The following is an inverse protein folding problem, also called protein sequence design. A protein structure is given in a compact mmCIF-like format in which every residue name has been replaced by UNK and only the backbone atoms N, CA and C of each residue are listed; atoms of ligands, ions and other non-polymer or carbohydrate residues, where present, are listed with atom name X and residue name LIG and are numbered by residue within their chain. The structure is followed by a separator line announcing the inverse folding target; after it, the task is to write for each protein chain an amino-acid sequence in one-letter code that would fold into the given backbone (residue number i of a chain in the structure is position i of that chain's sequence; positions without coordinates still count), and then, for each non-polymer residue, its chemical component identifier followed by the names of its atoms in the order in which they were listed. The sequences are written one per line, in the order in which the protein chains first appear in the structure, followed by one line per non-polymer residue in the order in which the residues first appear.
data_IF_316180551764
#
_entry.id   IF_316180551764
#
_cell.length_a   1.000
_cell.length_b   1.000
_cell.length_c   1.000
_cell.angle_alpha   90.00
_cell.angle_beta   90.00
_cell.angle_gamma   90.00
#
_symmetry.space_group_name_H-M   'P 1'
#
loop_
_entity.id
_entity.type
_entity.pdbx_description
1 polymer ?
#
# COMPACT_ATOMS: atom_id res chain seq x y z
N UNK A 1 -0.06 -4.46 1.79
CA UNK A 1 -1.13 -3.27 1.93
C UNK A 1 -2.50 -3.47 1.62
N UNK A 2 -3.76 -3.45 2.63
CA UNK A 2 -4.58 -3.71 2.84
C UNK A 2 -5.62 -2.99 2.71
N UNK A 3 -6.80 -2.40 2.14
CA UNK A 3 -6.97 -0.67 1.84
C UNK A 3 -8.92 -1.69 2.40
N UNK A 4 -9.45 -2.34 3.48
CA UNK A 4 -10.62 -2.70 3.94
C UNK A 4 -10.69 -3.93 4.90
N UNK A 5 -9.58 -4.18 4.97
CA UNK A 5 -9.30 -4.87 5.97
C UNK A 5 -9.88 -7.27 5.62
N UNK A 6 -9.61 -7.19 4.25
CA UNK A 6 -9.96 -8.14 3.48
C UNK A 6 -9.14 -9.61 3.94
N UNK A 7 -7.86 -8.50 4.00
CA UNK A 7 -6.36 -9.65 4.62
C UNK A 7 -5.86 -10.62 6.06
N UNK A 8 -7.05 -9.94 7.18
CA UNK A 8 -7.33 -9.99 8.11
C UNK A 8 -7.06 -11.67 8.93
N UNK A 9 -8.28 -11.78 7.93
CA UNK A 9 -8.42 -13.55 8.68
C UNK A 9 -7.37 -14.67 7.78
N UNK A 10 -6.83 -14.34 6.91
CA UNK A 10 -5.81 -14.92 6.05
C UNK A 10 -4.50 -14.42 6.53
N UNK A 11 -4.43 -13.42 7.45
CA UNK A 11 -3.08 -13.23 7.95
C UNK A 11 -2.81 -13.60 9.25
N UNK A 12 -4.02 -13.52 10.13
CA UNK A 12 -3.81 -14.12 11.37
C UNK A 12 -4.04 -15.68 11.52
N UNK A 13 -4.62 -16.33 10.24
CA UNK A 13 -4.59 -18.05 10.27
C UNK A 13 -3.02 -18.53 10.12
N UNK A 14 -2.35 -17.34 8.88
CA UNK A 14 -1.41 -18.04 8.61
C UNK A 14 0.04 -17.82 9.72
N UNK A 15 0.00 -16.83 11.24
CA UNK A 15 0.44 -16.26 12.38
C UNK A 15 1.37 -15.39 11.91
N UNK A 16 0.74 -14.53 10.69
CA UNK A 16 1.26 -13.29 10.25
C UNK A 16 0.89 -12.13 11.61
N UNK A 17 1.33 -10.92 11.20
CA UNK A 17 0.90 -9.50 11.95
C UNK A 17 0.45 -8.73 10.75
N UNK A 18 -0.81 -8.86 11.87
CA UNK A 18 -2.18 -7.99 11.60
C UNK A 18 -1.98 -6.54 11.60
N UNK A 19 -1.83 -5.20 11.06
CA UNK A 19 -1.25 -4.26 12.03
C UNK A 19 -2.01 -3.25 11.29
N UNK A 20 -3.90 -3.42 12.24
CA UNK A 20 -4.51 -1.92 11.81
C UNK A 20 -4.44 -0.87 11.98
N UNK A 21 -4.34 0.39 11.08
CA UNK A 21 -3.70 1.48 10.92
C UNK A 21 -5.41 2.42 11.11
N UNK A 22 -5.17 2.92 12.23
CA UNK A 22 -6.17 4.14 13.26
C UNK A 22 -6.47 4.94 13.50
N UNK A 23 -7.02 5.78 14.05
CA UNK A 23 -7.31 6.85 15.09
C UNK A 23 -6.82 6.34 16.50
N UNK A 24 -7.20 5.62 17.08
CA UNK A 24 -7.39 4.72 18.33
C UNK A 24 -5.96 3.71 18.27
N UNK A 25 -4.89 3.53 17.12
CA UNK A 25 -3.87 3.04 17.15
C UNK A 25 -3.01 3.71 18.15
N UNK A 26 -2.13 2.97 18.91
CA UNK A 26 -1.15 3.28 19.61
C UNK A 26 0.11 3.02 18.80
N UNK A 27 0.36 3.07 17.34
CA UNK A 27 1.31 3.13 16.66
C UNK A 27 1.77 3.85 16.25
N UNK A 28 3.44 4.60 16.20
CA UNK A 28 3.91 5.55 15.71
C UNK A 28 5.25 5.01 14.34
N UNK A 29 5.13 5.83 13.60
CA UNK A 29 6.32 5.61 12.49
C UNK A 29 7.12 7.04 12.59
N UNK A 30 8.31 7.39 13.41
CA UNK A 30 9.02 8.54 12.79
C UNK A 30 9.38 8.61 11.59
N UNK A 31 9.09 9.61 10.76
CA UNK A 31 9.63 9.43 9.26
C UNK A 31 11.09 9.75 9.61
N UNK A 32 11.79 10.47 10.32
CA UNK A 32 12.98 10.78 10.49
C UNK A 32 13.98 9.20 10.97
N UNK A 33 13.10 8.17 11.35
CA UNK A 33 13.90 6.93 11.86
C UNK A 33 15.05 6.68 10.82
N UNK A 34 16.43 6.68 10.56
CA UNK A 34 17.19 6.26 9.69
C UNK A 34 18.25 5.14 10.53
N UNK A 35 18.31 3.94 10.07
CA UNK A 35 19.24 3.28 10.84
C UNK A 35 20.94 3.42 9.97
N UNK A 36 20.42 3.85 8.57
CA UNK A 36 21.85 3.49 7.99
C UNK A 36 22.19 4.84 7.82
N UNK A 37 23.24 5.11 8.63
CA UNK A 37 24.48 6.56 8.28
C UNK A 37 24.95 6.98 6.84
N UNK A 38 24.77 6.19 5.53
CA UNK A 38 25.65 6.41 4.74
C UNK A 38 25.40 7.50 4.04
N UNK A 39 25.92 8.09 3.50
CA UNK A 39 25.44 9.20 2.69
C UNK A 39 24.43 8.96 1.79
N UNK A 40 24.24 7.98 1.07
CA UNK A 40 23.56 8.11 -0.23
C UNK A 40 21.74 7.81 1.07
N UNK A 41 22.23 7.20 2.39
CA UNK A 41 20.64 6.64 2.65
C UNK A 41 20.05 8.29 3.50
N UNK A 42 20.85 8.93 3.94
CA UNK A 42 20.59 10.30 4.16
C UNK A 42 20.20 11.26 3.43
N UNK A 43 20.49 11.09 2.07
CA UNK A 43 20.30 11.83 0.29
C UNK A 43 18.88 10.96 0.49
N UNK A 44 18.90 9.95 0.17
CA UNK A 44 17.45 9.69 0.38
C UNK A 44 16.50 9.44 1.03
N UNK A 45 16.80 9.95 2.45
CA UNK A 45 15.90 10.31 3.16
C UNK A 45 15.19 11.83 3.44
N UNK A 46 16.47 12.51 3.13
CA UNK A 46 16.07 13.86 2.62
C UNK A 46 14.75 14.24 1.53
N UNK A 47 15.02 13.10 0.43
CA UNK A 47 14.00 13.50 -0.16
C UNK A 47 12.81 12.72 0.11
N UNK A 48 12.67 11.57 0.58
CA UNK A 48 11.63 11.25 1.45
C UNK A 48 11.07 12.39 2.65
N UNK A 49 11.72 13.02 3.29
CA UNK A 49 11.13 13.97 3.94
C UNK A 49 10.80 15.53 3.75
N UNK A 50 11.00 15.64 2.51
CA UNK A 50 10.52 16.97 1.75
C UNK A 50 9.64 16.24 0.53
N UNK A 51 9.60 15.13 0.08
CA UNK A 51 8.09 14.87 -0.34
C UNK A 51 6.90 14.59 0.70
N UNK A 52 7.45 14.18 1.61
CA UNK A 52 6.67 14.15 3.11
C UNK A 52 5.72 15.42 3.49
N UNK A 53 6.72 16.30 3.71
CA UNK A 53 6.51 17.72 3.84
C UNK A 53 5.65 18.31 2.69
N UNK A 54 5.93 17.85 1.17
CA UNK A 54 5.12 18.24 0.21
C UNK A 54 3.55 17.69 0.30
N UNK A 55 3.56 16.33 0.25
CA UNK A 55 2.03 15.64 0.97
C UNK A 55 1.33 16.28 1.59
N UNK A 56 1.72 16.47 2.69
CA UNK A 56 1.32 17.48 3.86
C UNK A 56 0.88 18.80 3.84
N UNK A 57 1.75 19.67 2.86
CA UNK A 57 1.52 21.19 2.83
C UNK A 57 0.44 21.62 1.71
N UNK A 58 0.29 20.59 0.62
CA UNK A 58 -0.09 20.49 -0.74
C UNK A 58 -1.55 21.01 -0.20
N UNK A 59 -1.50 22.41 -1.07
CA UNK A 59 -3.31 22.93 -1.14
C UNK A 59 -3.56 22.73 -2.16
N UNK A 60 -4.82 22.44 -2.24
CA UNK A 60 -5.68 22.35 -3.88
C UNK A 60 -5.36 22.96 -5.02
N UNK A 61 -5.30 24.23 -5.06
CA UNK A 61 -5.21 25.39 -5.74
C UNK A 61 -3.80 25.58 -6.39
N UNK A 62 -2.41 24.74 -5.44
CA UNK A 62 -1.21 25.21 -5.60
C UNK A 62 -0.44 23.82 -6.49
N UNK A 63 0.50 24.60 -7.18
CA UNK A 63 1.41 23.65 -8.27
C UNK A 63 2.33 22.69 -7.31
N UNK A 64 2.24 22.66 -5.88
CA UNK A 64 3.44 22.35 -5.30
C UNK A 64 4.61 23.02 -4.83
N UNK A 65 5.69 22.25 -4.47
CA UNK A 65 6.59 23.32 -3.03
C UNK A 65 7.16 23.92 -4.70
N UNK A 66 7.97 25.02 -4.71
CA UNK A 66 8.97 25.86 -5.46
C UNK A 66 10.13 25.46 -5.23
N UNK A 67 10.80 25.56 -6.29
CA UNK A 67 12.17 24.87 -6.08
C UNK A 67 13.26 25.43 -5.02
N UNK A 68 12.84 26.98 -4.85
CA UNK A 68 13.46 27.88 -3.43
C UNK A 68 12.99 26.89 -2.11
N UNK A 69 11.63 26.98 -1.96
CA UNK A 69 11.44 26.54 -1.14
C UNK A 69 11.86 24.86 -0.86
N UNK A 70 11.82 23.84 -1.97
CA UNK A 70 12.15 23.05 -2.19
C UNK A 70 13.82 22.93 -1.52
N UNK A 71 14.34 23.80 -2.04
CA UNK A 71 16.03 23.71 -1.65
C UNK A 71 16.26 23.83 0.12
N UNK A 72 15.45 25.28 0.08
CA UNK A 72 15.31 25.59 1.99
C UNK A 72 14.76 23.99 2.80
N UNK A 73 14.07 23.87 2.26
CA UNK A 73 13.46 22.31 3.28
C UNK A 73 14.12 21.44 3.36
N UNK A 74 15.05 21.16 2.33
CA UNK A 74 16.10 19.84 2.33
C UNK A 74 17.12 20.42 3.49
N UNK A 75 17.39 21.87 3.13
CA UNK A 75 18.95 22.36 4.11
C UNK A 75 17.96 22.22 5.44
N UNK A 76 17.16 22.69 5.79
CA UNK A 76 16.47 22.36 7.16
C UNK A 76 16.65 21.24 8.04
N UNK A 77 16.11 20.02 7.13
CA UNK A 77 15.68 18.70 6.88
C UNK A 77 17.08 17.94 7.23
N UNK A 78 18.53 18.31 6.20
CA UNK A 78 20.15 17.92 6.72
C UNK A 78 20.58 18.57 7.56
N UNK A 79 20.14 19.75 8.39
CA UNK A 79 20.64 20.32 9.29
C UNK A 79 20.05 19.66 10.40
N UNK A 80 18.89 19.15 10.71
CA UNK A 80 18.32 18.28 11.50
C UNK A 80 18.61 17.03 11.87
N UNK A 81 18.78 15.92 11.00
CA UNK A 81 19.48 15.31 10.67
C UNK A 81 21.20 14.72 11.28
N UNK A 82 21.40 15.95 10.88
CA UNK A 82 23.14 16.05 11.48
C UNK A 82 22.83 16.43 13.11
N UNK A 83 21.89 17.50 13.75
CA UNK A 83 22.44 17.77 14.52
C UNK A 83 21.86 17.39 16.17
N UNK A 84 20.78 16.57 15.79
CA UNK A 84 19.95 15.70 16.67
C UNK A 84 19.83 14.43 16.28
N UNK A 85 20.13 13.79 17.66
CA UNK A 85 20.19 11.97 17.81
C UNK A 85 18.80 11.30 17.82
N UNK A 86 17.60 12.04 18.38
CA UNK A 86 16.47 11.35 17.78
C UNK A 86 15.45 12.78 17.11
N UNK A 87 15.50 13.09 15.88
CA UNK A 87 14.64 13.80 15.09
C UNK A 87 13.38 13.55 14.97
N UNK A 88 12.54 14.97 15.00
CA UNK A 88 10.92 14.40 14.85
C UNK A 88 10.53 15.61 14.04
N UNK A 89 9.19 15.45 13.36
CA UNK A 89 8.14 16.13 12.73
C UNK A 89 8.24 17.99 13.49
N UNK A 90 8.14 17.70 15.31
CA UNK A 90 8.29 18.74 15.51
C UNK A 90 8.97 20.03 15.36
N UNK A 91 10.75 18.82 15.41
CA UNK A 91 11.95 20.05 15.24
C UNK A 91 11.97 20.24 13.57
N UNK A 92 11.42 19.55 12.65
CA UNK A 92 11.24 20.35 11.62
C UNK A 92 10.48 21.40 11.13
N UNK A 93 8.82 21.16 11.78
CA UNK A 93 7.90 22.07 12.11
C UNK A 93 8.70 23.71 12.35
N UNK A 94 9.78 23.53 13.81
CA UNK A 94 9.76 24.40 14.52
C UNK A 94 10.99 25.25 13.87
N UNK A 95 11.52 24.77 13.31
CA UNK A 95 12.57 25.37 12.20
C UNK A 95 11.76 25.89 11.02
N UNK A 96 11.11 25.04 10.26
CA UNK A 96 10.80 26.53 9.22
C UNK A 96 9.83 27.57 9.49
N UNK A 97 9.48 27.63 10.79
CA UNK A 97 8.77 28.77 11.47
C UNK A 97 9.50 29.91 11.25
N UNK A 98 10.72 29.36 11.63
CA UNK A 98 12.17 30.86 12.19
C UNK A 98 12.30 31.32 10.17
N UNK A 99 12.14 30.45 9.26
CA UNK A 99 12.17 31.02 8.07
C UNK A 99 11.90 32.16 7.65
N UNK A 100 13.01 33.06 6.77
CA UNK A 100 12.55 34.35 6.58
C UNK A 100 11.44 34.65 5.12
N UNK A 101 11.71 33.28 4.69
CA UNK A 101 10.74 32.74 3.52
C UNK A 101 9.38 32.53 3.96
N UNK A 102 8.47 33.67 3.40
CA UNK A 102 7.04 33.54 4.38
C UNK A 102 6.43 32.08 3.66
N UNK A 103 6.60 31.72 2.32
CA UNK A 103 6.23 30.45 2.25
C UNK A 103 6.46 29.15 2.83
N UNK A 104 7.82 29.11 3.24
CA UNK A 104 8.20 28.11 4.30
C UNK A 104 7.68 28.47 5.60
N UNK A 105 7.54 29.27 5.56
CA UNK A 105 7.22 29.63 7.10
C UNK A 105 5.46 29.11 7.30
N UNK A 106 4.87 29.13 5.82
CA UNK A 106 3.44 28.76 6.18
C UNK A 106 3.65 27.24 6.12
N UNK A 107 4.49 26.58 5.60
CA UNK A 107 4.10 24.96 5.88
C UNK A 107 4.69 24.53 6.99
N UNK A 108 5.40 26.11 7.95
CA UNK A 108 5.67 25.21 9.46
C UNK A 108 4.44 24.97 10.01
N UNK A 109 3.61 26.27 9.54
CA UNK A 109 1.93 26.86 10.38
C UNK A 109 1.17 25.41 10.10
N UNK A 110 0.70 25.25 8.91
CA UNK A 110 0.50 23.63 8.21
C UNK A 110 0.67 22.31 8.93
N UNK A 111 2.10 22.25 9.23
CA UNK A 111 2.59 21.27 10.26
C UNK A 111 2.00 20.95 11.70
N UNK A 112 1.65 21.85 12.17
CA UNK A 112 0.92 22.26 13.48
C UNK A 112 0.43 21.03 14.01
N UNK A 113 -0.99 20.63 13.33
CA UNK A 113 -1.84 19.48 13.46
C UNK A 113 -0.74 18.27 13.55
N UNK A 114 -0.25 18.07 12.75
CA UNK A 114 0.98 16.68 12.41
C UNK A 114 1.86 16.51 13.51
N UNK A 115 1.57 17.42 14.93
CA UNK A 115 2.95 17.67 15.79
C UNK A 115 2.43 17.16 17.24
N UNK A 116 3.28 16.68 18.18
CA UNK A 116 2.78 16.09 19.43
C UNK A 116 1.87 15.63 19.47
N UNK A 117 0.89 16.08 20.49
CA UNK A 117 -0.24 15.13 21.34
C UNK A 117 -1.62 15.21 19.94
N UNK A 118 -1.20 15.90 18.85
CA UNK A 118 -2.34 16.04 18.06
C UNK A 118 -2.90 14.43 17.60
N UNK A 119 -3.94 14.59 17.02
CA UNK A 119 -3.86 12.96 16.87
C UNK A 119 -3.49 12.76 15.56
N UNK A 120 -2.71 13.06 15.19
CA UNK A 120 -2.18 13.00 13.96
C UNK A 120 -0.37 13.01 14.17
N UNK A 121 -0.14 13.97 15.16
CA UNK A 121 1.09 14.00 15.86
C UNK A 121 1.49 12.63 16.77
N UNK A 122 0.77 11.74 17.41
CA UNK A 122 0.76 10.69 17.76
C UNK A 122 0.59 9.45 17.12
N UNK A 123 0.65 9.77 16.05
CA UNK A 123 1.27 8.34 15.02
C UNK A 123 2.87 8.94 14.40
N UNK A 124 2.87 10.34 14.15
CA UNK A 124 4.06 10.36 13.35
C UNK A 124 5.00 11.15 13.73
N UNK A 125 4.97 11.68 15.07
CA UNK A 125 5.60 12.57 15.78
C UNK A 125 5.46 12.12 17.20
N UNK A 126 6.05 10.98 17.01
CA UNK A 126 6.76 9.76 18.21
C UNK A 126 7.65 9.12 17.97
N UNK A 127 8.65 8.63 19.11
CA UNK A 127 9.30 7.51 18.87
C UNK A 127 8.43 6.29 17.98
N UNK A 128 9.35 5.93 16.96
CA UNK A 128 8.74 4.77 16.13
C UNK A 128 8.76 3.45 17.38
N UNK A 129 7.53 2.66 17.09
CA UNK A 129 7.15 1.47 18.04
C UNK A 129 6.32 0.44 16.94
N UNK A 130 6.72 0.73 16.33
CA UNK A 130 6.61 -0.08 15.01
C UNK A 130 7.38 -1.58 14.75
N UNK A 131 7.19 -2.47 15.36
CA UNK A 131 8.20 -3.45 14.77
C UNK A 131 7.86 -4.82 13.84
N UNK A 132 8.36 -4.80 12.51
CA UNK A 132 8.28 -5.72 11.94
C UNK A 132 8.71 -7.08 11.82
N UNK A 133 7.86 -8.26 12.01
CA UNK A 133 8.65 -9.37 12.58
C UNK A 133 8.36 -10.49 12.22
N UNK A 134 7.18 -10.64 11.26
CA UNK A 134 6.57 -12.02 11.17
C UNK A 134 6.86 -12.06 9.60
N UNK A 135 6.76 -13.55 8.88
CA UNK A 135 6.66 -13.50 7.47
C UNK A 135 6.01 -12.92 6.50
N UNK A 136 4.21 -12.89 7.44
CA UNK A 136 3.19 -12.43 6.48
C UNK A 136 2.99 -11.06 7.61
N UNK A 137 3.10 -9.93 6.73
CA UNK A 137 2.83 -8.57 7.51
C UNK A 137 1.22 -7.94 6.92
N UNK A 138 0.56 -7.46 7.18
CA UNK A 138 -0.43 -6.80 6.88
C UNK A 138 -0.91 -5.66 7.16
N UNK A 139 -0.74 -4.47 6.80
CA UNK A 139 -0.96 -3.35 7.36
C UNK A 139 -2.37 -2.84 6.33
N UNK A 140 -3.15 -2.81 7.58
CA UNK A 140 -5.04 -1.82 6.95
C UNK A 140 -5.10 -0.45 7.11
N UNK A 141 -5.31 -0.06 6.73
CA UNK A 141 -5.77 1.61 6.88
C UNK A 141 -7.46 1.85 6.98
N UNK A 142 -8.39 0.68 6.74
CA UNK A 142 -9.58 0.69 6.77
C UNK A 142 -9.86 1.80 7.84
N UNK A 143 -9.11 1.80 9.07
CA UNK A 143 -9.61 3.00 10.40
C UNK A 143 -9.17 3.98 9.72
N UNK A 144 -8.79 4.59 9.04
CA UNK A 144 -8.75 5.95 8.33
C UNK A 144 -9.01 6.55 7.36
N UNK A 145 -10.37 5.96 6.75
CA UNK A 145 -11.29 6.07 5.60
C UNK A 145 -11.49 7.60 5.90
N UNK A 146 -12.25 7.90 7.31
CA UNK A 146 -12.58 9.24 7.71
C UNK A 146 -11.55 10.61 7.90
N UNK A 147 -10.30 9.83 7.48
CA UNK A 147 -8.96 11.18 7.37
C UNK A 147 -8.02 11.10 6.55
N UNK A 148 -8.96 11.61 5.01
CA UNK A 148 -8.17 11.16 3.86
C UNK A 148 -6.39 11.65 3.68
N UNK A 149 -6.27 12.73 4.63
CA UNK A 149 -5.02 12.98 4.67
C UNK A 149 -4.31 12.68 5.45
N UNK A 150 -4.56 11.93 7.01
CA UNK A 150 -3.49 11.21 7.56
C UNK A 150 -3.60 10.07 6.95
N UNK A 151 -4.41 9.06 6.16
CA UNK A 151 -4.03 8.13 5.46
C UNK A 151 -3.38 7.84 4.37
N UNK A 152 -3.15 8.92 3.45
CA UNK A 152 -2.41 9.26 2.26
C UNK A 152 -0.82 9.36 3.24
N UNK A 153 -0.71 10.25 4.55
CA UNK A 153 0.82 10.08 5.00
C UNK A 153 0.88 8.87 5.53
N UNK A 154 0.11 8.10 6.79
CA UNK A 154 0.25 6.72 6.52
C UNK A 154 1.05 5.72 5.63
N UNK A 155 0.06 5.73 4.41
CA UNK A 155 0.24 5.12 3.47
C UNK A 155 1.54 5.52 3.03
N UNK A 156 2.12 6.67 2.71
CA UNK A 156 3.51 7.07 2.35
C UNK A 156 4.59 6.42 3.29
N UNK A 157 4.12 7.03 4.47
CA UNK A 157 5.40 6.43 5.47
C UNK A 157 5.56 4.95 5.59
N UNK A 158 4.40 3.97 5.57
CA UNK A 158 4.45 2.46 5.34
C UNK A 158 5.60 2.34 4.24
N UNK A 159 4.83 2.89 3.19
CA UNK A 159 6.20 3.03 1.48
C UNK A 159 7.34 2.65 1.69
N UNK A 160 7.61 3.91 2.61
CA UNK A 160 9.13 3.80 3.20
C UNK A 160 9.63 2.62 3.97
N UNK A 161 8.77 2.26 4.90
CA UNK A 161 8.85 1.06 5.92
C UNK A 161 9.38 -0.11 4.96
N UNK A 162 8.18 -0.53 4.04
CA UNK A 162 8.39 -1.56 3.11
C UNK A 162 9.58 -1.50 2.44
N UNK A 163 9.91 -0.42 1.74
CA UNK A 163 11.67 -0.32 1.37
C UNK A 163 12.71 -0.59 1.96
N UNK A 164 12.25 -0.04 2.98
CA UNK A 164 13.68 -0.76 3.86
C UNK A 164 13.72 -2.04 4.26
N UNK A 165 12.68 -2.63 4.95
CA UNK A 165 12.54 -4.07 5.21
C UNK A 165 12.60 -4.94 4.05
N UNK A 166 12.65 -4.66 2.68
CA UNK A 166 12.78 -5.28 1.43
C UNK A 166 14.25 -5.02 1.18
N UNK A 167 14.84 -4.02 1.53
CA UNK A 167 16.39 -3.93 1.27
C UNK A 167 17.47 -4.47 2.17
N UNK A 168 16.67 -4.74 3.63
CA UNK A 168 17.66 -5.51 4.55
C UNK A 168 17.81 -7.58 4.18
N UNK A 169 17.23 -7.52 3.24
CA UNK A 169 17.53 -9.15 2.74
C UNK A 169 17.62 -9.22 0.82
N UNK A 170 18.30 -9.49 0.49
CA UNK A 170 18.65 -9.80 -0.64
C UNK A 170 18.78 -11.18 -1.02
N UNK A 171 18.37 -11.95 0.00
CA UNK A 171 18.82 -13.57 -0.60
C UNK A 171 17.22 -14.60 -0.42
N UNK A 172 16.09 -13.50 0.69
CA UNK A 172 14.56 -14.88 0.37
C UNK A 172 14.20 -14.17 -0.54
N UNK A 173 13.30 -14.95 -1.23
CA UNK A 173 12.26 -14.63 -1.81
C UNK A 173 10.82 -13.74 -1.33
N UNK A 174 10.46 -12.70 -1.93
CA UNK A 174 9.54 -11.63 -1.14
C UNK A 174 8.49 -11.51 -2.07
N UNK A 175 7.22 -11.24 -1.51
CA UNK A 175 6.21 -10.53 -2.09
C UNK A 175 5.65 -9.17 -1.58
N UNK A 176 5.48 -8.09 -2.67
CA UNK A 176 5.05 -6.88 -1.54
C UNK A 176 3.78 -6.94 -2.34
N UNK A 177 2.48 -6.75 -1.92
CA UNK A 177 0.74 -6.45 -2.46
C UNK A 177 0.66 -4.98 -1.89
N UNK A 178 0.52 -4.56 -2.83
CA UNK A 178 -0.17 -3.20 -2.68
C UNK A 178 -1.78 -3.61 -3.52
N UNK A 179 -2.74 -3.71 -2.41
CA UNK A 179 -4.57 -3.56 -2.50
C UNK A 179 -4.41 -2.54 -3.25
N UNK A 180 -5.49 -1.59 -3.72
CA UNK A 180 -6.66 -0.76 -3.98
C UNK A 180 -5.26 0.28 -4.19
N UNK A 181 -4.00 0.07 -5.28
CA UNK A 181 -2.88 0.70 -5.21
C UNK A 181 -3.37 1.73 -5.99
N UNK A 182 -4.07 2.60 -6.22
CA UNK A 182 -4.92 3.69 -7.16
C UNK A 182 -4.50 4.69 -6.46
N UNK A 183 -4.73 3.94 -4.94
CA UNK A 183 -4.57 5.61 -3.84
C UNK A 183 -3.24 6.23 -3.59
N UNK A 184 -2.35 5.44 -4.19
CA UNK A 184 -0.77 5.90 -4.25
C UNK A 184 -0.45 6.61 -5.35
N UNK A 185 -1.34 6.32 -6.57
CA UNK A 185 -1.16 6.81 -7.17
C UNK A 185 -1.81 8.14 -7.49
N UNK A 186 -3.03 9.00 -6.66
CA UNK A 186 -2.94 10.34 -6.51
C UNK A 186 -2.11 11.20 -5.91
N UNK A 187 -1.18 10.82 -5.42
CA UNK A 187 0.08 11.45 -4.90
C UNK A 187 1.47 11.84 -5.97
N UNK A 188 2.37 12.74 -6.50
CA UNK A 188 3.25 12.58 -7.24
C UNK A 188 4.19 11.42 -6.52
N UNK A 189 4.36 11.58 -5.12
CA UNK A 189 5.50 10.81 -4.29
C UNK A 189 4.63 9.39 -4.26
N UNK A 190 3.44 8.76 -4.11
CA UNK A 190 3.24 7.46 -3.98
C UNK A 190 3.00 6.77 -5.85
N UNK A 191 3.40 7.86 -6.61
CA UNK A 191 3.51 7.27 -7.77
C UNK A 191 5.26 7.24 -8.27
N UNK A 192 5.77 7.89 -7.92
CA UNK A 192 7.06 7.65 -8.00
C UNK A 192 7.83 6.28 -6.85
N UNK A 193 6.93 6.12 -6.16
CA UNK A 193 7.57 5.11 -5.26
C UNK A 193 7.15 3.61 -5.90
N UNK A 194 5.80 3.52 -6.51
CA UNK A 194 5.40 2.59 -7.38
C UNK A 194 5.97 2.29 -8.57
N UNK A 195 6.59 3.19 -8.97
CA UNK A 195 7.73 3.09 -10.48
C UNK A 195 8.69 2.43 -9.88
N UNK A 196 9.25 3.19 -8.68
CA UNK A 196 10.45 2.79 -7.83
C UNK A 196 10.97 1.24 -7.78
N UNK A 197 9.70 0.56 -7.17
CA UNK A 197 9.18 -0.58 -6.86
C UNK A 197 9.34 -1.16 -7.92
N UNK A 198 8.47 -0.98 -8.78
CA UNK A 198 8.65 -2.06 -10.25
C UNK A 198 9.72 -2.18 -10.94
N UNK A 199 10.48 -1.22 -10.81
CA UNK A 199 11.71 -1.04 -11.53
C UNK A 199 12.91 -1.88 -10.42
N UNK A 200 12.86 -2.01 -9.64
CA UNK A 200 14.11 -1.96 -8.88
C UNK A 200 14.03 -3.41 -7.95
N UNK A 201 12.36 -3.89 -6.75
CA UNK A 201 12.44 -4.57 -6.54
C UNK A 201 12.91 -5.93 -6.23
N UNK A 202 13.21 -6.32 -8.15
CA UNK A 202 14.28 -7.83 -8.67
C UNK A 202 14.98 -7.46 -7.96
N UNK A 203 15.98 -6.53 -7.84
CA UNK A 203 17.30 -6.64 -7.56
C UNK A 203 17.54 -7.02 -6.13
N UNK A 204 16.32 -7.54 -5.12
CA UNK A 204 16.10 -8.11 -3.99
C UNK A 204 15.41 -9.21 -3.78
N UNK A 205 15.42 -9.09 -5.04
CA UNK A 205 14.55 -10.85 -4.64
C UNK A 205 12.85 -10.78 -4.42
N UNK A 206 12.48 -9.64 -4.70
CA UNK A 206 11.01 -9.16 -4.01
C UNK A 206 10.57 -8.85 -5.12
N UNK A 207 9.38 -9.51 -5.54
CA UNK A 207 7.79 -9.35 -6.51
C UNK A 207 6.88 -8.04 -5.81
N UNK A 208 6.50 -7.52 -6.83
CA UNK A 208 5.78 -6.02 -6.41
C UNK A 208 4.29 -6.67 -7.18
N UNK A 209 3.13 -6.75 -6.51
CA UNK A 209 1.77 -7.07 -6.95
C UNK A 209 0.91 -5.68 -6.76
N UNK A 210 0.35 -5.00 -7.44
CA UNK A 210 -0.46 -4.21 -7.69
C UNK A 210 -1.87 -4.11 -8.19
N UNK A 211 -2.61 -4.16 -7.24
CA UNK A 211 -4.33 -4.65 -7.60
C UNK A 211 -5.26 -3.92 -7.81
N UNK A 212 -5.95 -3.02 -8.55
CA UNK A 212 -7.08 -2.52 -8.57
C UNK A 212 -8.54 -3.03 -9.25
N UNK A 213 -9.62 -2.49 -8.73
CA UNK A 213 -10.80 -2.44 -9.68
C UNK A 213 -10.74 -2.25 -11.05
N UNK A 214 -10.26 -1.05 -10.91
CA UNK A 214 -10.40 0.27 -11.95
C UNK A 214 -9.00 0.38 -12.84
N UNK A 215 -9.06 -0.09 -14.27
CA UNK A 215 -8.30 -0.61 -14.99
C UNK A 215 -8.14 1.38 -15.40
N UNK A 216 -9.16 2.66 -15.24
CA UNK A 216 -8.99 3.96 -15.44
C UNK A 216 -7.64 4.59 -14.72
N UNK A 217 -7.94 4.00 -13.50
CA UNK A 217 -6.60 4.31 -12.52
C UNK A 217 -5.31 4.24 -12.76
N UNK A 218 -5.30 2.88 -13.46
CA UNK A 218 -3.67 3.13 -14.28
C UNK A 218 -4.10 3.81 -15.40
N UNK A 219 -4.38 3.79 -16.36
CA UNK A 219 -4.67 4.69 -17.43
C UNK A 219 -4.36 6.08 -17.52
N UNK A 220 -5.14 7.03 -16.35
CA UNK A 220 -4.97 8.15 -16.16
C UNK A 220 -3.32 8.17 -15.35
N UNK A 221 -2.81 7.73 -14.83
CA UNK A 221 -1.61 7.60 -14.21
C UNK A 221 -0.15 8.11 -14.84
N UNK A 222 0.32 8.56 -14.58
CA UNK A 222 1.32 8.86 -15.49
C UNK A 222 2.89 7.74 -15.59
N UNK A 223 2.17 7.17 -14.14
CA UNK A 223 2.88 5.73 -13.52
C UNK A 223 2.60 4.24 -14.17
N UNK A 224 1.56 4.19 -15.03
CA UNK A 224 0.93 3.55 -15.78
C UNK A 224 2.20 2.66 -17.44
N UNK A 225 2.93 3.94 -17.29
CA UNK A 225 4.14 3.63 -18.38
C UNK A 225 5.19 3.30 -17.82
N UNK A 226 5.52 2.92 -16.33
CA UNK A 226 6.13 2.46 -15.42
C UNK A 226 6.05 1.05 -15.18
N UNK A 227 4.30 1.11 -14.68
CA UNK A 227 4.17 -0.78 -13.28
C UNK A 227 4.27 -1.48 -14.96
N UNK A 228 3.55 -1.11 -16.05
CA UNK A 228 2.95 -2.19 -16.90
C UNK A 228 4.09 -2.73 -17.89
N UNK A 229 4.82 -2.24 -18.21
CA UNK A 229 5.67 -2.71 -18.80
C UNK A 229 7.35 -3.23 -17.68
N UNK A 230 6.89 -2.89 -16.39
CA UNK A 230 7.77 -3.69 -15.59
C UNK A 230 7.28 -5.01 -14.91
N UNK A 231 6.18 -5.07 -14.58
CA UNK A 231 5.34 -6.33 -14.44
C UNK A 231 5.05 -7.40 -15.94
N UNK A 232 5.78 -8.31 -15.41
CA UNK A 232 5.94 -9.56 -16.37
C UNK A 232 4.76 -10.37 -16.37
N UNK A 233 4.11 -10.57 -15.05
CA UNK A 233 2.42 -11.25 -15.20
C UNK A 233 1.81 -9.94 -14.65
N UNK A 234 0.15 -10.60 -15.62
CA UNK A 234 -1.03 -9.91 -15.60
C UNK A 234 -2.05 -10.64 -15.26
N UNK A 235 -3.08 -10.42 -14.47
CA UNK A 235 -4.04 -11.28 -14.17
C UNK A 235 -5.01 -10.39 -14.49
N UNK A 236 -6.10 -10.61 -15.40
CA UNK A 236 -7.39 -9.39 -15.88
C UNK A 236 -8.35 -10.61 -15.72
N UNK A 237 -9.00 -10.35 -14.00
CA UNK A 237 -10.69 -11.09 -14.13
C UNK A 237 -11.38 -10.21 -14.88
N UNK A 238 -12.88 -10.83 -14.78
CA UNK A 238 -14.24 -10.05 -15.35
C UNK A 238 -14.12 -8.71 -14.95
N UNK A 239 -14.38 -8.10 -16.22
CA UNK A 239 -14.11 -6.30 -16.08
C UNK A 239 -15.99 -6.35 -16.26
N UNK A 240 -16.43 -5.49 -14.98
CA UNK A 240 -18.04 -5.23 -15.18
C UNK A 240 -18.32 -4.11 -15.83
N UNK A 241 -19.09 -3.54 -16.77
CA UNK A 241 -18.96 -2.11 -17.16
C UNK A 241 -18.09 -1.32 -17.55
N UNK A 242 -16.17 -2.16 -17.43
CA UNK A 242 -15.12 -1.77 -17.11
C UNK A 242 -15.07 -0.82 -19.19
N UNK A 243 -13.89 0.39 -19.23
CA UNK A 243 -13.83 0.82 -20.53
C UNK A 243 -12.69 0.01 -20.81
N UNK A 244 -13.36 -0.93 -21.91
CA UNK A 244 -12.45 -2.25 -22.43
C UNK A 244 -11.81 -1.58 -23.98
N UNK A 245 -12.10 -0.71 -24.29
CA UNK A 245 -11.16 0.09 -25.11
C UNK A 245 -10.16 0.80 -24.97
N UNK A 246 -10.15 1.62 -23.60
CA UNK A 246 -8.87 1.51 -22.47
C UNK A 246 -8.07 0.48 -22.62
N UNK A 247 -8.72 -0.59 -22.13
CA UNK A 247 -7.73 -1.61 -21.56
C UNK A 247 -6.72 -2.37 -22.87
N UNK A 248 -7.70 -2.23 -23.85
CA UNK A 248 -7.05 -2.82 -25.07
C UNK A 248 -5.75 -2.31 -25.85
N UNK A 249 -6.25 -0.74 -25.39
CA UNK A 249 -4.76 0.23 -26.02
C UNK A 249 -3.61 0.21 -24.88
N UNK A 250 -3.78 -0.16 -23.61
CA UNK A 250 -3.27 -0.01 -22.55
C UNK A 250 -2.09 -1.63 -22.52
N UNK A 251 -3.13 -2.31 -22.51
CA UNK A 251 -2.32 -3.67 -22.79
C UNK A 251 -2.05 -4.61 -24.80
N UNK A 252 -1.92 -3.14 -25.10
CA UNK A 252 -1.87 -3.63 -26.85
C UNK A 252 -2.36 -5.12 -27.02
N UNK A 253 -3.72 -5.34 -26.66
CA UNK A 253 -4.74 -6.54 -26.84
C UNK A 253 -5.27 -6.33 -28.29
N UNK A 254 -4.93 -7.44 -29.08
CA UNK A 254 -5.48 -7.51 -30.28
C UNK A 254 -7.10 -7.57 -30.03
N UNK A 255 -7.84 -7.69 -31.45
CA UNK A 255 -9.84 -8.03 -30.94
C UNK A 255 -9.78 -9.30 -30.54
N UNK A 256 -9.02 -10.49 -30.69
CA UNK A 256 -8.97 -11.95 -30.49
C UNK A 256 -9.07 -11.44 -29.08
N UNK A 257 -7.86 -11.32 -28.31
CA UNK A 257 -7.60 -10.81 -27.02
C UNK A 257 -8.44 -10.53 -26.43
N UNK A 258 -8.91 -9.07 -26.40
CA UNK A 258 -10.16 -8.71 -25.95
C UNK A 258 -11.23 -9.23 -25.61
N UNK A 259 -11.85 -10.24 -26.66
CA UNK A 259 -12.52 -10.71 -26.84
C UNK A 259 -12.61 -12.07 -26.01
N UNK A 260 -11.62 -12.33 -25.70
CA UNK A 260 -11.35 -13.38 -24.29
C UNK A 260 -11.42 -12.94 -23.19
N UNK A 261 -10.94 -11.78 -22.91
CA UNK A 261 -10.88 -10.53 -21.68
C UNK A 261 -12.82 -10.90 -21.20
N UNK A 262 -13.29 -10.47 -22.47
CA UNK A 262 -15.15 -10.40 -22.62
C UNK A 262 -15.52 -11.69 -21.82
N UNK A 263 -14.80 -12.81 -22.15
CA UNK A 263 -15.34 -14.43 -22.42
C UNK A 263 -15.07 -14.48 -20.62
N UNK A 264 -14.18 -14.26 -20.37
CA UNK A 264 -14.35 -15.01 -18.60
C UNK A 264 -15.30 -14.53 -17.64
N UNK A 265 -15.49 -15.50 -17.00
CA UNK A 265 -16.90 -15.50 -16.14
C UNK A 265 -16.22 -16.03 -14.62
N UNK A 266 -16.56 -15.92 -14.19
CA UNK A 266 -17.09 -16.25 -12.81
C UNK A 266 -17.99 -16.53 -11.80
N UNK A 267 -18.11 -17.80 -11.19
CA UNK A 267 -19.07 -18.91 -10.37
C UNK A 267 -18.76 -18.59 -8.66
N UNK A 268 -19.43 -18.12 -7.82
CA UNK A 268 -19.29 -17.68 -6.30
C UNK A 268 -18.82 -18.96 -6.05
N UNK A 269 -18.20 -18.97 -5.34
CA UNK A 269 -18.11 -20.45 -4.62
C UNK A 269 -17.19 -21.62 -5.54
N UNK A 270 -17.10 -21.63 -6.69
CA UNK A 270 -16.44 -22.67 -7.48
C UNK A 270 -15.39 -22.05 -8.13
N UNK A 271 -15.06 -20.73 -9.18
CA UNK A 271 -14.34 -20.75 -9.98
C UNK A 271 -14.51 -19.22 -10.52
N UNK A 272 -13.30 -18.59 -10.57
CA UNK A 272 -13.18 -17.02 -11.20
C UNK A 272 -12.20 -17.62 -12.86
N UNK A 273 -12.52 -17.08 -13.54
CA UNK A 273 -11.68 -16.98 -14.82
C UNK A 273 -10.74 -15.57 -15.18
N UNK A 274 -9.76 -15.82 -15.57
CA UNK A 274 -8.55 -14.92 -15.77
C UNK A 274 -8.36 -14.90 -17.19
N UNK A 275 -8.35 -13.97 -17.37
CA UNK A 275 -7.00 -13.91 -19.22
C UNK A 275 -5.63 -13.18 -18.40
N UNK A 276 -4.80 -14.56 -18.34
CA UNK A 276 -3.43 -14.43 -18.17
C UNK A 276 -2.61 -14.01 -19.11
N UNK A 277 -2.05 -13.16 -18.68
CA UNK A 277 -0.84 -13.02 -19.88
C UNK A 277 0.63 -12.96 -18.82
N UNK A 278 1.58 -14.02 -19.14
CA UNK A 278 3.33 -14.66 -18.58
C UNK A 278 3.90 -13.79 -19.79
N UNK A 279 5.06 -12.93 -19.73
CA UNK A 279 5.22 -12.97 -20.76
C UNK A 279 4.96 -12.40 -22.11
N UNK A 280 5.00 -12.95 -23.22
CA UNK A 280 4.77 -13.53 -24.51
C UNK A 280 3.18 -14.28 -24.45
N UNK A 281 3.46 -15.36 -23.43
CA UNK A 281 1.82 -15.85 -23.37
C UNK A 281 0.68 -15.49 -22.91
N UNK A 282 -0.47 -15.80 -23.43
CA UNK A 282 -1.73 -15.23 -23.68
C UNK A 282 -2.58 -15.86 -23.10
N UNK A 283 -3.55 -16.56 -22.16
CA UNK A 283 -4.28 -17.63 -22.49
C UNK A 283 -5.90 -17.26 -21.17
N UNK A 284 -6.40 -17.89 -21.69
CA UNK A 284 -7.81 -18.03 -20.11
C UNK A 284 -7.59 -19.10 -19.29
N UNK A 285 -7.23 -18.91 -18.28
CA UNK A 285 -7.39 -19.68 -16.91
C UNK A 285 -7.92 -19.56 -16.38
N UNK A 286 -8.48 -20.87 -15.44
CA UNK A 286 -9.68 -21.15 -14.46
C UNK A 286 -8.65 -20.99 -12.75
N UNK A 287 -9.12 -20.40 -12.18
CA UNK A 287 -8.68 -19.89 -10.65
C UNK A 287 -9.75 -21.00 -9.78
N UNK A 288 -9.43 -21.92 -8.90
CA UNK A 288 -10.27 -22.97 -8.46
C UNK A 288 -9.25 -22.45 -7.12
N UNK A 289 -10.29 -22.76 -5.98
CA UNK A 289 -9.71 -22.68 -4.43
C UNK A 289 -9.98 -24.25 -4.45
N UNK A 290 -9.49 -24.84 -3.49
CA UNK A 290 -9.66 -26.04 -2.77
C UNK A 290 -11.25 -25.60 -1.55
N UNK A 291 -11.84 -26.41 -1.39
CA UNK A 291 -13.43 -26.08 -0.35
C UNK A 291 -12.06 -25.07 1.14
N UNK A 292 -10.96 -25.58 1.35
CA UNK A 292 -10.37 -25.30 2.68
C UNK A 292 -9.90 -23.90 2.76
N UNK A 293 -9.08 -23.44 1.34
CA UNK A 293 -8.98 -21.87 0.80
C UNK A 293 -9.78 -21.24 0.79
N UNK A 294 -10.96 -21.64 -0.10
CA UNK A 294 -12.15 -20.73 0.20
C UNK A 294 -12.77 -20.54 1.58
N UNK A 295 -12.90 -21.30 2.80
CA UNK A 295 -13.10 -21.05 3.79
C UNK A 295 -11.88 -20.35 5.00
N UNK A 296 -10.69 -20.32 4.35
CA UNK A 296 -9.61 -19.48 5.45
C UNK A 296 -10.13 -18.12 4.45
N UNK A 297 -10.17 -17.79 3.54
CA UNK A 297 -10.21 -16.27 2.93
C UNK A 297 -11.58 -15.60 2.73
N UNK A 298 -12.42 -16.48 2.52
CA UNK A 298 -14.36 -15.64 2.58
C UNK A 298 -14.34 -14.62 2.79
N UNK A 299 -14.41 -13.50 2.57
CA UNK A 299 -14.86 -12.50 2.51
C UNK A 299 -16.48 -12.69 3.14
N UNK A 300 -17.19 -13.06 2.61
CA UNK A 300 -18.96 -13.17 2.16
C UNK A 300 -19.62 -12.76 3.63
N UNK A 301 -20.11 -12.03 3.58
CA UNK A 301 -21.57 -11.86 4.98
C UNK A 301 -21.39 -13.14 5.67
N UNK A 302 -22.60 -13.63 4.53
CA UNK A 302 -22.97 -14.91 4.98
C UNK A 302 -22.23 -16.31 5.37
N UNK A 303 -21.06 -16.24 4.63
CA UNK A 303 -20.30 -17.30 5.00
C UNK A 303 -19.74 -16.64 6.62
N UNK A 304 -19.46 -15.82 6.98
CA UNK A 304 -18.51 -14.84 7.90
C UNK A 304 -19.69 -15.28 9.01
N UNK A 305 -21.22 -15.26 8.37
CA UNK A 305 -22.60 -15.63 9.73
C UNK A 305 -22.08 -16.97 10.48
N UNK A 306 -22.01 -17.48 9.73
CA UNK A 306 -21.90 -19.06 9.78
C UNK A 306 -21.17 -19.37 10.08
N UNK A 307 -19.72 -19.04 10.19
CA UNK A 307 -18.38 -19.18 11.02
C UNK A 307 -17.85 -18.25 12.41
N UNK A 308 -18.85 -16.87 12.65
CA UNK A 308 -19.37 -16.70 14.09
C UNK A 308 -20.02 -17.56 14.83
N UNK A 309 -21.25 -17.92 14.15
CA UNK A 309 -22.38 -18.88 14.50
C UNK A 309 -21.94 -20.70 15.76
N UNK A 310 -20.60 -21.08 14.62
CA UNK A 310 -20.25 -22.40 14.74
C UNK A 310 -18.94 -21.95 15.14
N UNK A 311 -18.07 -20.77 15.72
CA UNK A 311 -16.29 -20.50 16.02
C UNK A 311 -16.60 -21.10 17.83
N UNK A 312 -17.56 -21.31 18.66
CA UNK A 312 -17.86 -21.98 19.76
C UNK A 312 -17.64 -23.11 20.27
N UNK A 313 -18.20 -24.11 18.61
CA UNK A 313 -17.88 -25.31 18.97
C UNK A 313 -16.53 -25.96 18.63
N UNK A 314 -15.87 -25.07 18.27
CA UNK A 314 -14.20 -25.61 17.92
C UNK A 314 -13.27 -24.88 19.10
N UNK A 315 -12.29 -25.75 19.51
CA UNK A 315 -11.06 -25.01 20.07
C UNK A 315 -10.33 -24.39 18.89
N UNK A 316 -9.92 -24.66 17.50
CA UNK A 316 -9.00 -24.59 16.90
C UNK A 316 -9.52 -24.15 15.69
N UNK A 317 -9.27 -22.79 14.95
CA UNK A 317 -9.43 -22.72 13.75
C UNK A 317 -9.53 -23.22 12.67
N UNK A 318 -8.62 -23.90 12.57
CA UNK A 318 -8.38 -25.30 11.38
C UNK A 318 -9.63 -25.87 11.11
N UNK A 319 -9.69 -26.51 12.53
CA UNK A 319 -11.14 -27.51 12.61
C UNK A 319 -12.42 -26.80 12.18
N UNK A 320 -12.30 -25.89 12.81
CA UNK A 320 -13.68 -25.22 11.84
C UNK A 320 -13.90 -25.02 10.83
N UNK A 321 -12.68 -24.48 9.67
CA UNK A 321 -12.54 -24.20 8.52
C UNK A 321 -12.73 -25.55 7.83
N UNK A 322 -12.23 -26.94 8.65
CA UNK A 322 -12.03 -27.53 7.67
C UNK A 322 -13.26 -28.77 7.84
N UNK A 323 -14.57 -28.44 9.05
CA UNK A 323 -15.83 -28.64 8.99
C UNK A 323 -16.82 -28.10 7.96
N UNK A 324 -16.31 -26.70 7.98
CA UNK A 324 -17.30 -25.72 6.94
C UNK A 324 -17.18 -26.33 5.67
N UNK A 325 -15.49 -26.40 5.26
CA UNK A 325 -15.15 -26.96 3.80
C UNK A 325 -15.86 -28.36 3.35
N UNK A 326 -16.33 -29.07 4.68
CA UNK A 326 -16.37 -30.55 4.38
C UNK A 326 -18.27 -30.43 3.79
N UNK A 327 -18.84 -29.52 4.83
CA UNK A 327 -20.62 -29.28 5.31
C UNK A 327 -20.73 -28.49 4.13
N UNK A 328 -20.11 -27.83 3.20
CA UNK A 328 -20.29 -26.19 2.43
C UNK A 328 -19.12 -25.74 1.54
N UNK A 329 -18.99 -27.17 0.56
CA UNK A 329 -17.91 -27.15 -0.54
C UNK A 329 -17.31 -25.56 -0.99
N UNK A 330 -18.53 -25.27 -1.25
CA UNK A 330 -18.39 -23.93 -2.54
C UNK A 330 -18.95 -22.51 -1.47
N UNK A 331 -18.76 -22.75 -0.61
CA UNK A 331 -20.06 -21.68 0.60
C UNK A 331 -21.57 -21.66 0.83
N UNK A 332 -21.68 -21.05 1.91
CA UNK A 332 -23.08 -21.43 2.54
C UNK A 332 -24.55 -20.37 1.78
N UNK A 333 -24.39 -19.95 0.67
CA UNK A 333 -25.06 -18.98 0.25
C UNK A 333 -25.90 -19.76 -0.67
#
# INVERSE_FOLDING_TARGET
LDIGGSYKKTTENFGGQYIPIGSDSKISINPFDLSDQSIDAIDQKIKFLTSLVELMTKEDDEKGIRKLERSEIETVIKTILKDKSEPRLSDLKNALLESSETAVQKMGKILEPWCGDSPYGKFIDQKSNLEVSQRIVCFDLKGLEAQPDLQAVCLFLITDLIWREVQKDRINAKFVIFDECWQLLESEAGARFLESVFRTFRKYKASAIAISQSMEDFANSKVSSAILPNASVKWILKQTGGNLSALQKILNLNEREIMLVESVTSKKGFYSEAFLIAGDDKQVVKIESTPLEYWLSTTDPVDLKVLDEMKAQFSEPLELFTAMAKKYPNGAF
#
